data_IF_192852537538
#
_entry.id   IF_192852537538
#
_cell.length_a   1.000
_cell.length_b   1.000
_cell.length_c   1.000
_cell.angle_alpha   90.00
_cell.angle_beta   90.00
_cell.angle_gamma   90.00
#
_symmetry.space_group_name_H-M   'P 1'
#
loop_
_entity.id
_entity.type
_entity.pdbx_description
1 polymer ?
#
# COMPACT_ATOMS: atom_id res chain seq x y z
N UNK A 1 52.47 22.02 41.57
CA UNK A 1 52.46 20.91 42.20
C UNK A 1 52.59 19.51 40.70
N UNK A 2 53.59 18.93 41.01
CA UNK A 2 54.38 17.94 40.15
C UNK A 2 53.53 16.52 40.17
N UNK A 3 52.95 15.59 39.41
CA UNK A 3 53.64 14.54 39.41
C UNK A 3 53.74 13.68 37.51
N UNK A 4 54.46 14.15 37.05
CA UNK A 4 55.02 13.35 35.57
C UNK A 4 55.14 11.62 36.33
N UNK A 5 54.65 10.46 35.31
CA UNK A 5 55.08 9.85 35.36
C UNK A 5 55.16 8.99 34.02
N UNK A 6 56.60 9.16 33.38
CA UNK A 6 56.74 8.29 32.30
C UNK A 6 57.09 7.08 32.25
N UNK A 7 56.12 6.18 31.32
CA UNK A 7 56.19 5.19 31.61
C UNK A 7 57.08 5.00 29.75
N UNK A 8 58.16 4.62 29.67
CA UNK A 8 59.33 3.70 28.63
C UNK A 8 58.91 3.06 27.39
N UNK A 9 59.48 3.71 26.92
CA UNK A 9 59.68 3.30 25.16
C UNK A 9 60.36 1.60 25.26
N UNK A 10 60.25 0.82 25.15
CA UNK A 10 60.26 -0.05 24.52
C UNK A 10 60.87 0.01 23.35
N UNK A 11 61.62 0.61 22.41
CA UNK A 11 62.19 0.10 21.34
C UNK A 11 62.86 -1.45 21.14
N UNK A 12 61.76 -2.01 20.40
CA UNK A 12 62.24 -3.78 20.04
C UNK A 12 63.23 -3.12 18.68
N UNK A 13 64.12 -2.46 18.89
CA UNK A 13 65.63 -2.61 17.78
C UNK A 13 66.23 -4.06 17.86
N UNK A 14 65.78 -5.21 17.55
CA UNK A 14 66.33 -6.63 17.44
C UNK A 14 67.02 -6.11 16.13
N UNK A 15 68.45 -5.93 15.69
CA UNK A 15 69.16 -5.84 15.29
C UNK A 15 69.83 -7.19 15.47
N UNK A 16 69.65 -8.27 14.64
CA UNK A 16 70.44 -9.84 14.24
C UNK A 16 71.38 -9.20 13.57
N UNK A 17 72.38 -8.95 13.44
CA UNK A 17 73.36 -8.91 12.68
C UNK A 17 74.14 -10.27 12.74
N UNK A 18 73.49 -11.58 12.12
CA UNK A 18 74.03 -12.46 12.29
C UNK A 18 73.97 -12.79 10.34
N UNK A 19 75.17 -12.96 9.90
CA UNK A 19 74.90 -13.36 8.45
C UNK A 19 74.91 -14.50 8.21
N UNK A 20 73.29 -15.08 8.04
CA UNK A 20 73.25 -16.86 8.26
C UNK A 20 72.00 -16.52 7.38
N UNK A 21 71.80 -16.94 6.00
CA UNK A 21 71.19 -17.33 4.81
C UNK A 21 69.58 -16.86 5.00
N UNK A 22 69.20 -15.70 5.39
CA UNK A 22 67.81 -15.06 5.29
C UNK A 22 66.87 -15.28 4.43
N UNK A 23 67.36 -15.18 2.95
CA UNK A 23 66.78 -15.17 1.87
C UNK A 23 65.83 -16.43 2.06
N UNK A 24 65.77 -17.44 2.77
CA UNK A 24 65.12 -18.67 2.41
C UNK A 24 64.01 -18.40 3.43
N UNK A 25 64.11 -17.48 4.58
CA UNK A 25 63.44 -17.28 5.76
C UNK A 25 61.99 -16.39 5.49
N UNK A 26 62.46 -15.49 4.45
CA UNK A 26 61.91 -14.25 3.81
C UNK A 26 61.27 -14.86 2.94
N UNK A 27 61.62 -15.72 1.73
CA UNK A 27 61.03 -16.21 0.81
C UNK A 27 59.73 -17.54 1.63
N UNK A 28 60.13 -18.13 2.31
CA UNK A 28 58.88 -19.09 3.15
C UNK A 28 57.84 -17.92 3.23
N UNK A 29 58.05 -16.86 4.20
CA UNK A 29 57.38 -15.98 4.76
C UNK A 29 56.49 -15.54 4.07
N UNK A 30 56.18 -14.60 2.29
CA UNK A 30 56.20 -14.40 1.35
C UNK A 30 54.63 -15.44 0.86
N UNK A 31 55.64 -16.95 0.95
CA UNK A 31 54.36 -17.63 0.47
C UNK A 31 53.45 -18.13 1.34
N UNK A 32 53.46 -18.06 2.76
CA UNK A 32 52.27 -17.94 3.76
C UNK A 32 51.66 -16.77 3.54
N UNK A 33 51.74 -15.83 3.58
CA UNK A 33 50.98 -14.70 3.41
C UNK A 33 50.29 -14.32 1.90
N UNK A 34 50.63 -15.05 1.16
CA UNK A 34 50.00 -15.28 0.04
C UNK A 34 48.70 -16.36 -0.30
N UNK A 35 49.08 -17.57 0.66
CA UNK A 35 48.35 -18.29 1.02
C UNK A 35 46.85 -18.08 2.04
N UNK A 36 47.27 -17.47 3.20
CA UNK A 36 46.52 -16.64 3.66
C UNK A 36 45.52 -16.02 2.73
N UNK A 37 45.83 -15.19 1.83
CA UNK A 37 45.28 -14.16 1.49
C UNK A 37 44.13 -14.90 0.88
N UNK A 38 44.35 -15.82 0.02
CA UNK A 38 43.29 -16.61 -0.99
C UNK A 38 42.53 -17.28 0.09
N UNK A 39 42.42 -18.04 1.44
CA UNK A 39 41.97 -18.86 2.27
C UNK A 39 41.20 -17.29 2.89
N UNK A 40 41.58 -16.17 2.94
CA UNK A 40 40.79 -14.97 3.84
C UNK A 40 39.60 -14.50 2.74
N UNK A 41 39.61 -14.60 1.21
CA UNK A 41 39.00 -13.95 0.81
C UNK A 41 37.89 -15.46 0.29
N UNK A 42 38.41 -16.52 0.42
CA UNK A 42 37.49 -17.56 0.41
C UNK A 42 36.44 -17.57 1.25
N UNK A 43 36.76 -17.11 2.56
CA UNK A 43 36.07 -17.66 3.74
C UNK A 43 34.69 -16.35 3.70
N UNK A 44 35.50 -15.30 3.33
CA UNK A 44 34.66 -14.13 3.16
C UNK A 44 33.43 -14.21 1.95
N UNK A 45 33.80 -15.07 0.87
CA UNK A 45 32.68 -15.16 -0.48
C UNK A 45 31.86 -15.99 0.39
N UNK A 46 32.56 -16.93 1.17
CA UNK A 46 30.99 -18.25 1.59
C UNK A 46 30.14 -17.60 2.83
N UNK A 47 30.81 -16.53 3.44
CA UNK A 47 29.72 -15.67 4.14
C UNK A 47 28.85 -14.32 3.44
N UNK A 48 29.91 -13.92 2.76
CA UNK A 48 28.93 -13.07 1.27
C UNK A 48 27.41 -13.97 1.52
N UNK A 49 27.99 -15.04 -0.08
CA UNK A 49 27.04 -16.24 -0.03
C UNK A 49 25.80 -16.44 0.69
N UNK A 50 26.17 -16.85 1.86
CA UNK A 50 25.06 -17.21 3.22
C UNK A 50 24.49 -15.87 3.74
N UNK A 51 24.84 -14.50 3.92
CA UNK A 51 24.25 -13.56 3.92
C UNK A 51 22.70 -13.05 2.74
N UNK A 52 23.95 -13.57 1.50
CA UNK A 52 22.50 -12.95 0.46
C UNK A 52 21.62 -14.21 0.32
N UNK A 53 22.26 -15.69 1.08
CA UNK A 53 20.93 -16.86 0.82
C UNK A 53 19.90 -16.31 1.86
N UNK A 54 20.14 -15.89 3.24
CA UNK A 54 18.96 -15.41 4.06
C UNK A 54 18.43 -14.50 3.73
N UNK A 55 18.87 -13.23 3.46
CA UNK A 55 18.23 -12.02 3.08
C UNK A 55 16.92 -12.60 1.66
N UNK A 56 17.29 -13.66 0.86
CA UNK A 56 16.54 -13.97 -0.17
C UNK A 56 15.24 -14.88 0.58
N UNK A 57 16.01 -16.10 1.35
CA UNK A 57 15.03 -16.32 2.51
C UNK A 57 13.83 -15.70 2.98
N UNK A 58 14.11 -14.91 3.66
CA UNK A 58 13.37 -13.77 4.32
C UNK A 58 12.70 -13.09 3.64
N UNK A 59 12.86 -12.87 2.52
CA UNK A 59 12.36 -11.66 1.27
C UNK A 59 11.24 -12.88 0.93
N UNK A 60 11.53 -13.98 0.44
CA UNK A 60 10.59 -14.79 -0.04
C UNK A 60 9.52 -15.33 0.98
N UNK A 61 9.87 -15.47 2.21
CA UNK A 61 9.28 -15.68 3.49
C UNK A 61 7.77 -14.23 3.68
N UNK A 62 8.58 -13.45 4.00
CA UNK A 62 7.36 -11.58 4.15
C UNK A 62 6.50 -11.90 3.02
N UNK A 63 7.08 -11.85 1.85
CA UNK A 63 6.58 -11.35 0.47
C UNK A 63 5.31 -12.61 0.40
N UNK A 64 5.34 -14.64 0.71
CA UNK A 64 4.56 -14.71 0.94
C UNK A 64 3.29 -14.40 1.70
N UNK A 65 3.80 -13.98 3.28
CA UNK A 65 2.64 -13.44 3.93
C UNK A 65 2.19 -12.56 3.94
N UNK A 66 2.72 -11.76 2.91
CA UNK A 66 2.12 -10.17 2.57
C UNK A 66 1.32 -10.66 1.29
N UNK A 67 1.48 -11.57 0.60
CA UNK A 67 0.42 -12.34 -0.68
C UNK A 67 -0.98 -12.74 0.23
N UNK A 68 -0.65 -13.97 1.41
CA UNK A 68 -2.08 -14.04 1.56
C UNK A 68 -2.46 -13.50 2.52
N UNK A 69 -2.18 -12.53 2.91
CA UNK A 69 -3.20 -10.81 3.70
C UNK A 69 -3.96 -10.30 2.77
N UNK A 70 -3.03 -10.28 1.72
CA UNK A 70 -4.26 -9.17 0.55
C UNK A 70 -4.98 -9.96 0.43
N UNK A 71 -4.66 -11.39 -0.26
CA UNK A 71 -5.57 -12.59 -0.88
C UNK A 71 -7.00 -12.74 0.26
N UNK A 72 -6.85 -12.99 1.82
CA UNK A 72 -7.47 -12.99 2.64
C UNK A 72 -8.61 -11.84 2.65
N UNK A 73 -7.93 -10.30 2.86
CA UNK A 73 -8.64 -9.01 2.87
C UNK A 73 -9.51 -9.13 1.72
N UNK A 74 -8.91 -9.42 0.49
CA UNK A 74 -9.81 -9.18 -0.98
C UNK A 74 -10.67 -10.42 -1.19
N UNK A 75 -10.42 -11.65 -0.65
CA UNK A 75 -11.46 -12.28 -0.80
C UNK A 75 -12.61 -12.28 0.14
N UNK A 76 -12.37 -12.15 1.65
CA UNK A 76 -13.24 -11.27 2.51
C UNK A 76 -14.13 -10.22 2.38
N UNK A 77 -13.81 -9.05 1.47
CA UNK A 77 -14.28 -8.15 1.47
C UNK A 77 -15.31 -8.13 0.50
N UNK A 78 -15.31 -9.25 -0.76
CA UNK A 78 -15.81 -10.12 -1.83
C UNK A 78 -17.11 -10.52 -1.29
N UNK A 79 -16.66 -12.22 -0.37
CA UNK A 79 -17.35 -12.78 0.65
C UNK A 79 -18.23 -12.00 0.95
N UNK A 80 -18.22 -10.74 1.83
CA UNK A 80 -19.25 -9.83 2.54
C UNK A 80 -20.09 -8.81 2.05
N UNK A 81 -19.50 -8.54 0.69
CA UNK A 81 -20.44 -7.79 -0.54
C UNK A 81 -21.09 -8.50 -1.00
N UNK A 82 -20.74 -10.03 -1.33
CA UNK A 82 -21.65 -10.65 -1.70
C UNK A 82 -23.01 -11.13 -1.14
N UNK A 83 -22.88 -11.51 0.35
CA UNK A 83 -23.62 -11.91 1.31
C UNK A 83 -24.40 -10.87 1.43
N UNK A 84 -24.17 -9.59 1.38
CA UNK A 84 -25.13 -8.54 1.81
C UNK A 84 -26.07 -8.28 0.67
N UNK A 85 -25.46 -8.22 -0.20
CA UNK A 85 -25.71 -8.04 -1.99
C UNK A 85 -27.20 -9.07 -2.00
N UNK A 86 -26.71 -10.44 -1.79
CA UNK A 86 -27.97 -11.15 -1.79
C UNK A 86 -29.18 -11.04 -0.92
N UNK A 87 -28.80 -10.38 0.51
CA UNK A 87 -29.77 -10.53 1.72
C UNK A 87 -30.47 -9.22 1.05
N UNK A 88 -30.39 -8.38 0.28
CA UNK A 88 -31.06 -7.43 -0.03
C UNK A 88 -32.20 -7.87 -1.09
N UNK A 89 -31.37 -8.32 -2.14
CA UNK A 89 -32.29 -8.84 -3.55
C UNK A 89 -33.33 -9.65 -2.86
N UNK A 90 -32.86 -10.81 -1.90
CA UNK A 90 -34.36 -11.93 -1.22
C UNK A 90 -34.99 -10.89 -0.69
N UNK A 91 -34.81 -9.98 -0.40
CA UNK A 91 -35.79 -9.34 0.71
C UNK A 91 -36.55 -8.63 -0.18
N UNK A 92 -35.76 -7.99 -0.99
CA UNK A 92 -36.78 -7.03 -2.35
C UNK A 92 -37.74 -7.74 -2.98
N UNK A 93 -37.47 -9.61 -3.60
CA UNK A 93 -37.71 -10.24 -4.22
C UNK A 93 -39.36 -10.82 -2.84
N UNK A 94 -38.62 -10.98 -1.52
CA UNK A 94 -40.07 -11.47 -1.13
C UNK A 94 -41.23 -10.46 -0.72
N UNK A 95 -41.00 -9.14 -0.58
CA UNK A 95 -41.38 -8.57 -0.34
C UNK A 95 -42.16 -8.22 -1.54
N UNK A 96 -42.24 -8.12 -2.25
CA UNK A 96 -43.35 -8.09 -3.72
C UNK A 96 -44.14 -9.70 -4.00
N UNK A 97 -44.02 -10.87 -3.09
CA UNK A 97 -44.60 -11.85 -2.59
C UNK A 97 -45.21 -12.16 -2.18
N UNK A 98 -45.28 -11.39 -0.55
CA UNK A 98 -46.00 -11.31 0.27
C UNK A 98 -47.15 -10.25 1.05
N UNK A 99 -48.15 -10.72 1.39
CA UNK A 99 -49.20 -9.90 1.78
C UNK A 99 -48.53 -8.90 3.25
N UNK A 100 -49.48 -7.75 3.44
CA UNK A 100 -49.04 -7.33 4.58
C UNK A 100 -48.76 -7.79 5.82
N UNK A 101 -49.66 -9.28 6.41
CA UNK A 101 -49.37 -9.58 7.78
C UNK A 101 -47.46 -10.42 7.46
N UNK A 102 -47.24 -11.04 6.16
CA UNK A 102 -46.80 -11.87 5.68
C UNK A 102 -44.92 -10.60 5.86
N UNK A 103 -45.42 -9.57 5.11
CA UNK A 103 -44.10 -8.69 5.31
C UNK A 103 -43.79 -8.03 7.05
N UNK A 104 -44.47 -8.06 7.92
CA UNK A 104 -44.30 -7.55 9.37
C UNK A 104 -43.13 -9.40 9.53
N UNK A 105 -43.84 -10.72 9.45
CA UNK A 105 -43.04 -11.76 9.72
C UNK A 105 -41.38 -11.88 9.11
N UNK A 106 -41.46 -10.92 7.49
CA UNK A 106 -40.11 -11.06 6.96
C UNK A 106 -39.25 -10.21 7.70
N UNK A 107 -39.53 -9.26 8.03
CA UNK A 107 -39.15 -7.69 8.93
C UNK A 107 -38.36 -8.59 10.16
N UNK A 108 -39.24 -9.23 10.98
CA UNK A 108 -38.91 -9.91 12.02
C UNK A 108 -37.87 -11.02 11.80
N UNK A 109 -38.08 -11.77 10.37
CA UNK A 109 -37.00 -13.09 10.26
C UNK A 109 -35.51 -12.37 10.10
N UNK A 110 -35.44 -11.25 9.26
CA UNK A 110 -34.47 -10.45 8.79
C UNK A 110 -33.55 -10.44 10.35
N UNK A 111 -34.50 -9.35 10.93
CA UNK A 111 -33.56 -9.02 11.83
C UNK A 111 -33.24 -10.00 13.01
N UNK A 112 -33.98 -10.72 13.43
CA UNK A 112 -33.16 -11.92 13.68
C UNK A 112 -32.61 -12.98 13.73
N UNK A 113 -32.14 -13.11 12.24
CA UNK A 113 -31.54 -14.27 11.69
C UNK A 113 -30.84 -14.42 10.40
N UNK A 114 -30.67 -13.10 9.88
CA UNK A 114 -29.57 -12.57 8.78
C UNK A 114 -28.95 -11.53 8.85
N UNK A 115 -29.07 -10.77 10.45
CA UNK A 115 -28.29 -9.48 10.63
C UNK A 115 -27.12 -10.07 11.82
N UNK A 116 -25.86 -9.92 11.37
CA UNK A 116 -24.80 -10.00 12.38
C UNK A 116 -25.19 -9.21 14.09
N UNK A 117 -24.40 -9.54 14.75
CA UNK A 117 -24.67 -8.99 15.96
C UNK A 117 -24.18 -7.37 16.11
N UNK A 118 -22.80 -7.53 15.06
CA UNK A 118 -22.52 -5.86 14.77
C UNK A 118 -23.56 -4.89 13.97
N UNK A 119 -23.99 -5.84 12.95
CA UNK A 119 -25.44 -4.99 11.97
C UNK A 119 -27.03 -4.76 13.00
N UNK A 120 -27.37 -5.48 13.74
CA UNK A 120 -28.23 -5.34 14.69
C UNK A 120 -27.93 -4.20 16.05
N UNK A 121 -26.40 -3.68 16.17
CA UNK A 121 -26.67 -2.39 16.91
C UNK A 121 -26.38 -1.32 16.05
N UNK A 122 -26.12 -1.21 14.29
CA UNK A 122 -26.41 -0.11 13.37
C UNK A 122 -27.58 0.40 13.02
N UNK A 123 -28.56 -0.74 12.85
CA UNK A 123 -29.81 -0.70 12.60
C UNK A 123 -31.41 -0.54 13.37
N UNK A 124 -31.91 0.00 12.98
CA UNK A 124 -33.15 0.27 14.26
C UNK A 124 -34.26 -1.35 14.14
N UNK A 125 -34.27 -1.52 15.58
CA UNK A 125 -34.70 -2.87 16.12
C UNK A 125 -36.43 -3.17 16.01
N UNK A 126 -37.16 -2.02 15.11
CA UNK A 126 -38.08 -2.60 14.44
C UNK A 126 -38.60 -1.47 13.45
N UNK A 127 -39.31 -1.77 12.44
CA UNK A 127 -39.51 -1.32 10.99
C UNK A 127 -41.09 -1.25 11.28
N UNK A 128 -41.78 -0.81 10.56
CA UNK A 128 -43.13 -0.74 10.05
C UNK A 128 -43.42 -0.92 8.92
N UNK A 129 -42.51 -0.43 7.93
CA UNK A 129 -42.30 -0.90 6.37
C UNK A 129 -41.16 -1.98 5.88
N UNK A 130 -41.08 -2.19 5.02
CA UNK A 130 -40.05 -3.05 4.80
C UNK A 130 -39.49 -1.91 3.96
N UNK A 131 -39.96 -1.27 3.30
CA UNK A 131 -39.29 0.00 2.59
C UNK A 131 -38.49 0.82 3.39
N UNK A 132 -38.34 1.26 4.42
CA UNK A 132 -37.87 1.83 5.76
C UNK A 132 -36.61 0.69 6.21
N UNK A 133 -36.85 -0.68 6.21
CA UNK A 133 -35.64 -1.69 6.67
C UNK A 133 -34.92 -1.75 5.49
N UNK A 134 -35.27 -1.99 4.32
CA UNK A 134 -34.19 -2.08 2.72
C UNK A 134 -33.48 -0.78 2.76
N UNK A 135 -34.36 0.43 3.20
CA UNK A 135 -33.15 1.74 2.93
C UNK A 135 -32.20 1.93 4.10
N UNK A 136 -32.54 1.31 5.40
CA UNK A 136 -31.55 1.26 6.69
C UNK A 136 -30.42 0.23 6.00
N UNK A 137 -31.05 -1.08 5.38
CA UNK A 137 -30.14 -2.40 5.04
C UNK A 137 -28.86 -1.31 3.94
N UNK A 138 -29.38 -0.14 3.09
CA UNK A 138 -28.86 0.30 2.17
C UNK A 138 -27.96 1.73 2.60
N UNK A 139 -28.53 1.53 3.68
CA UNK A 139 -27.42 2.81 4.41
C UNK A 139 -26.16 2.15 5.39
N UNK A 140 -26.53 1.22 5.85
CA UNK A 140 -25.98 0.91 7.06
C UNK A 140 -24.99 0.09 6.96
N UNK A 141 -25.79 -1.21 6.03
CA UNK A 141 -24.86 -2.37 5.72
C UNK A 141 -24.40 -2.45 4.32
N UNK A 142 -24.61 -1.61 3.59
CA UNK A 142 -23.53 -1.84 1.84
C UNK A 142 -22.56 -0.87 2.15
N UNK A 143 -21.57 -1.26 2.27
CA UNK A 143 -20.00 -0.75 2.37
C UNK A 143 -20.13 -0.08 1.42
N UNK A 144 -20.41 1.42 1.89
CA UNK A 144 -20.07 2.80 1.12
C UNK A 144 -18.69 2.48 1.13
N UNK A 145 -17.92 2.60 -0.13
CA UNK A 145 -16.72 3.64 -0.19
C UNK A 145 -16.39 4.10 0.66
N UNK A 146 -15.38 4.08 1.68
CA UNK A 146 -15.08 5.19 2.98
C UNK A 146 -14.58 6.17 2.08
N UNK A 147 -15.11 7.64 1.83
CA UNK A 147 -14.42 8.76 2.02
C UNK A 147 -12.64 8.59 2.08
N UNK A 148 -12.70 8.33 3.53
CA UNK A 148 -11.10 7.83 3.87
C UNK A 148 -10.79 7.16 3.24
N UNK A 149 -11.34 5.69 2.58
CA UNK A 149 -10.31 5.22 1.71
C UNK A 149 -9.76 5.72 0.02
N UNK A 150 -11.18 6.04 -0.52
CA UNK A 150 -10.72 6.77 -1.46
C UNK A 150 -9.90 8.02 -1.22
N UNK A 151 -9.97 9.05 -0.72
CA UNK A 151 -9.03 10.14 -0.20
C UNK A 151 -7.19 9.69 0.08
N UNK A 152 -7.17 7.93 0.99
CA UNK A 152 -5.93 7.89 0.90
C UNK A 152 -5.28 7.18 -0.24
N UNK A 153 -6.51 6.69 -1.03
CA UNK A 153 -6.09 6.13 -2.51
C UNK A 153 -5.39 7.58 -3.39
N UNK A 154 -6.23 8.66 -3.51
CA UNK A 154 -6.04 9.69 -4.00
C UNK A 154 -4.78 10.32 -4.11
N UNK A 155 -4.62 9.92 -2.47
CA UNK A 155 -2.89 10.53 -1.86
C UNK A 155 -1.76 9.91 -2.39
N UNK A 156 -1.95 8.75 -2.79
CA UNK A 156 -1.05 7.78 -2.87
C UNK A 156 -0.77 7.22 -4.53
N UNK A 157 -1.54 7.64 -5.76
CA UNK A 157 -1.63 7.27 -6.81
C UNK A 157 -0.78 8.01 -7.02
N UNK A 158 0.34 7.20 -7.99
CA UNK A 158 1.31 7.87 -8.89
C UNK A 158 1.51 7.24 -10.72
N UNK A 159 1.91 8.11 -11.09
CA UNK A 159 1.89 7.38 -12.39
C UNK A 159 2.60 6.42 -12.84
N UNK A 160 4.13 6.24 -12.27
CA UNK A 160 4.46 5.07 -12.39
C UNK A 160 5.01 4.67 -13.83
N UNK A 161 4.89 3.26 -14.15
CA UNK A 161 4.70 2.90 -15.32
C UNK A 161 3.61 2.94 -16.18
N UNK A 162 2.83 3.75 -16.34
CA UNK A 162 1.21 4.16 -16.62
C UNK A 162 1.85 5.26 -17.80
N UNK A 163 0.65 5.20 -18.88
CA UNK A 163 0.44 6.26 -19.30
C UNK A 163 0.03 7.49 -18.60
N UNK A 164 0.21 8.25 -18.82
CA UNK A 164 0.16 10.14 -18.52
C UNK A 164 -2.01 10.29 -19.10
N UNK A 165 -2.76 9.30 -19.86
CA UNK A 165 -3.76 9.14 -20.31
C UNK A 165 -4.72 8.52 -18.81
N UNK A 166 -3.87 7.09 -18.77
CA UNK A 166 -4.72 6.07 -17.62
C UNK A 166 -4.06 6.39 -16.54
N UNK A 167 -3.15 7.24 -16.04
CA UNK A 167 -3.38 7.86 -14.82
C UNK A 167 -3.98 8.79 -14.78
N UNK A 168 -4.29 9.86 -15.49
CA UNK A 168 -5.32 10.90 -15.54
C UNK A 168 -7.03 10.62 -15.32
N UNK A 169 -6.94 9.33 -16.10
CA UNK A 169 -8.84 8.51 -16.17
C UNK A 169 -8.70 8.13 -14.39
N UNK A 170 -8.03 7.30 -14.01
CA UNK A 170 -8.16 6.83 -12.87
C UNK A 170 -7.90 7.68 -11.54
N UNK A 171 -7.23 8.78 -11.89
CA UNK A 171 -7.18 10.12 -10.66
C UNK A 171 -8.97 11.24 -11.38
N UNK A 172 -9.06 10.78 -12.49
CA UNK A 172 -10.68 11.30 -12.84
C UNK A 172 -11.65 10.57 -12.22
N UNK A 173 -11.51 9.73 -11.93
CA UNK A 173 -12.82 8.82 -11.60
C UNK A 173 -12.37 8.22 -10.01
N UNK A 174 -11.23 8.68 -9.14
CA UNK A 174 -11.37 8.38 -7.88
C UNK A 174 -11.81 10.23 -7.27
N UNK A 175 -11.88 11.09 -8.23
CA UNK A 175 -12.26 12.26 -8.13
C UNK A 175 -13.79 11.84 -7.91
N UNK A 176 -14.20 11.36 -8.38
CA UNK A 176 -15.97 11.35 -9.15
C UNK A 176 -16.28 10.83 -7.61
N UNK A 177 -15.69 9.39 -7.50
CA UNK A 177 -16.21 8.80 -6.42
C UNK A 177 -15.98 9.53 -4.93
N UNK A 178 -15.07 10.09 -5.34
CA UNK A 178 -15.08 11.25 -3.83
C UNK A 178 -15.77 12.28 -3.12
N UNK A 179 -15.66 12.84 -4.60
CA UNK A 179 -16.98 13.83 -4.27
C UNK A 179 -18.42 13.40 -4.09
N UNK A 180 -18.87 12.29 -4.96
CA UNK A 180 -20.11 11.57 -4.42
C UNK A 180 -20.26 11.19 -3.09
N UNK A 181 -18.71 10.31 -2.87
CA UNK A 181 -19.22 9.86 -1.58
C UNK A 181 -19.41 10.76 -0.52
N UNK A 182 -18.69 11.79 -0.64
CA UNK A 182 -18.79 13.17 0.26
C UNK A 182 -19.54 13.95 -0.06
N UNK A 183 -20.58 13.89 -1.10
CA UNK A 183 -21.86 15.03 -1.23
C UNK A 183 -22.45 14.01 -0.51
N UNK A 184 -22.69 12.77 -0.07
CA UNK A 184 -23.81 11.76 0.29
C UNK A 184 -25.01 11.75 -0.34
N UNK A 185 -25.18 12.14 -1.58
CA UNK A 185 -26.35 12.64 -2.34
C UNK A 185 -27.20 13.65 -2.22
N UNK A 186 -26.41 15.08 -1.31
CA UNK A 186 -26.72 16.35 -1.53
C UNK A 186 -26.35 16.80 -2.64
N UNK A 187 -27.15 17.40 -3.74
CA UNK A 187 -27.11 18.10 -4.56
C UNK A 187 -25.87 19.31 -4.44
N UNK A 188 -26.68 19.96 -3.26
CA UNK A 188 -25.92 21.50 -2.40
C UNK A 188 -24.71 21.07 -2.34
N UNK A 189 -24.30 20.02 -1.69
CA UNK A 189 -22.82 19.94 -0.87
C UNK A 189 -22.08 19.24 -2.21
N UNK A 190 -22.81 18.60 -2.96
CA UNK A 190 -21.77 18.44 -4.36
C UNK A 190 -21.39 19.30 -5.40
N UNK A 191 -21.90 20.58 -5.61
CA UNK A 191 -21.65 21.87 -6.29
C UNK A 191 -20.37 22.52 -5.72
N UNK A 192 -20.59 22.84 -4.02
CA UNK A 192 -19.59 23.12 -3.25
C UNK A 192 -17.75 21.89 -3.20
N UNK A 193 -18.32 21.24 -3.26
CA UNK A 193 -16.92 19.98 -3.09
C UNK A 193 -16.35 19.75 -4.45
N UNK A 194 -17.04 20.04 -5.47
CA UNK A 194 -16.53 19.63 -6.30
C UNK A 194 -15.26 20.82 -7.11
N UNK A 195 -15.39 21.85 -6.76
CA UNK A 195 -14.35 22.72 -7.17
C UNK A 195 -13.22 22.54 -6.31
N UNK A 196 -13.25 21.82 -4.67
CA UNK A 196 -12.40 21.69 -3.84
C UNK A 196 -11.60 20.51 -4.02
N UNK A 197 -12.57 19.35 -4.31
CA UNK A 197 -12.02 18.43 -4.96
C UNK A 197 -11.47 18.02 -6.51
N UNK A 198 -11.87 18.92 -7.20
CA UNK A 198 -11.11 19.19 -8.40
C UNK A 198 -9.36 19.65 -8.17
N UNK A 199 -9.57 21.03 -7.78
CA UNK A 199 -7.97 21.79 -7.06
C UNK A 199 -7.31 20.52 -6.50
N UNK A 200 -8.07 19.61 -5.65
CA UNK A 200 -7.19 18.65 -4.73
C UNK A 200 -6.55 17.33 -5.58
N UNK A 201 -7.45 16.90 -6.58
CA UNK A 201 -6.70 16.07 -7.98
C UNK A 201 -5.70 16.63 -8.87
N UNK A 202 -5.85 18.11 -8.97
CA UNK A 202 -5.03 18.74 -9.96
C UNK A 202 -3.73 18.73 -9.19
N UNK A 203 -3.79 18.73 -8.53
CA UNK A 203 -2.38 19.21 -6.88
C UNK A 203 -1.89 17.60 -7.08
N UNK A 204 -2.40 16.45 -7.04
CA UNK A 204 -1.79 15.46 -6.63
C UNK A 204 -1.25 14.77 -7.96
N UNK A 205 -2.50 14.87 -9.12
CA UNK A 205 -1.92 14.62 -10.31
C UNK A 205 -0.77 15.48 -10.54
N UNK A 206 -0.04 16.68 -10.22
CA UNK A 206 0.94 16.98 -10.89
C UNK A 206 2.17 17.17 -10.11
N UNK A 207 1.79 16.51 -8.63
CA UNK A 207 2.76 16.04 -7.76
C UNK A 207 3.08 14.27 -7.81
N UNK A 208 2.23 13.84 -8.86
CA UNK A 208 2.39 11.73 -8.43
C UNK A 208 3.29 12.06 -10.37
N UNK A 209 2.86 13.11 -11.19
CA UNK A 209 3.36 12.78 -12.66
C UNK A 209 5.26 12.85 -12.66
N UNK A 210 5.84 11.90 -13.27
CA UNK A 210 7.28 11.62 -13.32
C UNK A 210 7.80 12.94 -13.94
N UNK A 211 7.36 13.40 -14.68
CA UNK A 211 8.39 14.81 -15.38
C UNK A 211 6.93 16.03 -15.32
N UNK A 212 7.82 17.27 -14.66
CA UNK A 212 7.06 18.31 -14.90
C UNK A 212 6.08 18.49 -13.80
N UNK A 213 5.51 19.72 -13.45
CA UNK A 213 4.69 20.70 -12.54
C UNK A 213 3.60 21.47 -13.94
N UNK A 214 2.68 20.79 -14.07
CA UNK A 214 1.49 21.60 -14.61
C UNK A 214 0.73 21.97 -13.47
N UNK A 215 0.05 23.69 -14.19
CA UNK A 215 -1.01 23.96 -13.44
C UNK A 215 -2.54 24.68 -14.51
N UNK A 216 -3.14 24.31 -13.82
CA UNK A 216 -4.42 25.80 -13.90
C UNK A 216 -5.82 24.44 -14.23
N UNK A 217 -5.95 23.55 -14.60
CA UNK A 217 -7.12 22.34 -14.55
C UNK A 217 -6.88 21.01 -15.27
N UNK A 218 -7.85 20.08 -14.46
CA UNK A 218 -7.28 18.68 -14.65
C UNK A 218 -6.83 18.18 -16.19
N UNK A 219 -8.12 18.63 -16.74
CA UNK A 219 -8.07 18.08 -18.51
C UNK A 219 -6.76 19.08 -19.16
N UNK A 220 -6.79 20.42 -18.89
CA UNK A 220 -5.69 20.87 -19.46
C UNK A 220 -4.25 20.33 -18.94
N UNK A 221 -4.12 19.61 -17.94
CA UNK A 221 -3.00 18.98 -17.25
C UNK A 221 -2.79 17.84 -17.81
N UNK A 222 -3.68 17.27 -18.19
CA UNK A 222 -3.64 15.88 -19.36
C UNK A 222 -3.25 16.10 -20.83
N UNK A 223 -3.82 17.20 -21.25
CA UNK A 223 -3.55 17.42 -22.31
C UNK A 223 -2.03 17.98 -22.63
N UNK A 224 -1.62 18.76 -21.65
CA UNK A 224 -0.20 19.30 -21.97
C UNK A 224 0.51 17.89 -21.37
N UNK A 225 0.17 17.24 -20.53
CA UNK A 225 1.66 16.14 -19.84
C UNK A 225 1.78 14.87 -20.87
N UNK A 226 0.19 15.13 -21.95
CA UNK A 226 0.48 14.31 -23.32
C UNK A 226 1.36 14.83 -24.56
N UNK A 227 1.19 16.09 -24.86
CA UNK A 227 2.10 17.14 -25.79
C UNK A 227 3.65 16.93 -25.40
N UNK A 228 3.71 17.18 -23.83
CA UNK A 228 4.76 16.61 -23.45
C UNK A 228 5.63 15.38 -23.95
N UNK A 229 4.62 14.26 -23.42
CA UNK A 229 5.54 12.68 -23.83
C UNK A 229 5.73 12.91 -25.16
N UNK A 230 4.63 12.96 -26.32
CA UNK A 230 4.91 13.26 -27.48
C UNK A 230 6.13 13.56 -28.20
N UNK A 231 6.38 15.16 -27.49
CA UNK A 231 7.81 15.80 -28.09
C UNK A 231 8.94 14.74 -27.26
N UNK A 232 9.22 14.29 -26.08
CA UNK A 232 10.57 13.46 -25.59
C UNK A 232 10.67 12.28 -26.68
N UNK A 233 9.62 11.64 -27.15
CA UNK A 233 9.93 10.37 -28.10
C UNK A 233 10.55 11.10 -29.54
N UNK A 234 10.72 12.15 -29.67
CA UNK A 234 11.50 13.41 -31.40
C UNK A 234 12.69 13.19 -31.25
N UNK A 235 13.41 13.40 -30.10
CA UNK A 235 14.40 13.75 -29.67
C UNK A 235 15.45 13.09 -29.15
#
# INVERSE_FOLDING_TARGET
MCRTTVEKEQVFLTQSSAGGNNDALIKGIGGYVERLTIVTYIVLAIIGITEMYFGLRLYRNCHRAWIQQEIAMTTMQRIRSSIRGRTEDSVEVYAGMLDAPGNVLLINFVLKSRLSENAKLRISGSYKTIQELIDDLKKYLLPKKSFMAIQTQLQNIQQGSRSVEDYGFEVEKLLTELTITQADGKLDTFSVLKPINENFAINRFSAGLRRSKLSTNLKDAIQAAKDEECTSFQA
#
